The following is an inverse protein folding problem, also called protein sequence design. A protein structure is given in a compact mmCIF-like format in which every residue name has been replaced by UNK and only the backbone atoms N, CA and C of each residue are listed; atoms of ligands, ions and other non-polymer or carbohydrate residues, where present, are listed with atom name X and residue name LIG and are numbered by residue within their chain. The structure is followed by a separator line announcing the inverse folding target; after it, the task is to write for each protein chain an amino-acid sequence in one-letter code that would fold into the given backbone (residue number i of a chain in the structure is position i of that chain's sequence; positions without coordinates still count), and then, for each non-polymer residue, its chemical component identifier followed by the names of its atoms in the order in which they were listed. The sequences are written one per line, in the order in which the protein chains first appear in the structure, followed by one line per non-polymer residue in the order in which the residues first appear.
data_IF_551120278571
#
_entry.id   IF_551120278571
#
_cell.length_a   1.000
_cell.length_b   1.000
_cell.length_c   1.000
_cell.angle_alpha   90.00
_cell.angle_beta   90.00
_cell.angle_gamma   90.00
#
_symmetry.space_group_name_H-M   'P 1'
#
loop_
_entity.id
_entity.type
_entity.pdbx_description
1 polymer ?
#
# COMPACT_ATOMS: atom_id res chain seq x y z
N UNK A 1 -7.77 -5.96 15.19
CA UNK A 1 -9.00 -5.30 14.03
C UNK A 1 -8.67 -6.10 12.97
N UNK A 2 -7.38 -6.30 12.31
CA UNK A 2 -7.66 -7.42 11.07
C UNK A 2 -7.62 -8.80 11.52
N UNK A 3 -7.31 -9.18 12.86
CA UNK A 3 -7.44 -10.54 13.20
C UNK A 3 -8.89 -11.28 12.92
N UNK A 4 -10.25 -10.41 13.33
CA UNK A 4 -11.32 -10.41 13.28
C UNK A 4 -12.32 -10.63 11.79
N UNK A 5 -11.49 -10.15 10.86
CA UNK A 5 -11.67 -10.18 9.77
C UNK A 5 -10.90 -11.60 8.69
N UNK A 6 -9.71 -12.16 9.77
CA UNK A 6 -9.91 -13.61 8.58
C UNK A 6 -10.44 -14.38 8.37
N UNK A 7 -11.28 -14.77 8.93
CA UNK A 7 -11.96 -15.56 8.95
C UNK A 7 -13.23 -15.81 7.69
N UNK A 8 -13.11 -14.24 7.49
CA UNK A 8 -13.70 -13.52 6.16
C UNK A 8 -13.56 -13.20 4.70
N UNK A 9 -12.12 -13.16 5.14
CA UNK A 9 -11.38 -12.66 3.46
C UNK A 9 -10.92 -13.89 3.20
N UNK A 10 -10.16 -13.81 1.77
CA UNK A 10 -9.42 -15.23 1.39
C UNK A 10 -8.43 -15.21 1.52
N UNK A 11 -7.80 -13.69 2.03
CA UNK A 11 -6.31 -13.67 2.58
C UNK A 11 -5.72 -12.23 2.96
N UNK A 12 -5.22 -12.45 3.83
CA UNK A 12 -4.23 -11.29 4.32
C UNK A 12 -2.59 -10.96 3.76
N UNK A 13 -2.47 -9.54 3.02
CA UNK A 13 -1.16 -9.19 2.62
C UNK A 13 -0.19 -7.91 3.83
N UNK A 14 0.47 -8.50 4.52
CA UNK A 14 0.99 -7.72 5.46
C UNK A 14 2.34 -7.02 5.02
N UNK A 15 2.10 -5.75 4.74
CA UNK A 15 3.21 -5.34 3.96
C UNK A 15 3.97 -3.94 4.55
N UNK A 16 5.11 -4.45 5.08
CA UNK A 16 5.58 -3.47 6.15
C UNK A 16 6.68 -2.67 5.88
N UNK A 17 6.80 -1.13 5.81
CA UNK A 17 7.12 -0.14 4.94
C UNK A 17 8.62 -0.16 5.48
N UNK A 18 9.28 -0.15 4.59
CA UNK A 18 10.61 0.63 4.78
C UNK A 18 10.89 1.86 5.59
N UNK A 19 11.94 2.27 6.27
CA UNK A 19 12.37 3.49 6.63
C UNK A 19 12.61 4.27 5.32
N UNK A 20 13.28 3.41 4.30
CA UNK A 20 13.77 4.36 3.02
C UNK A 20 12.51 5.08 2.39
N UNK A 21 11.23 3.99 2.07
CA UNK A 21 9.74 4.12 1.75
C UNK A 21 9.02 5.26 2.53
N UNK A 22 8.97 5.19 3.88
CA UNK A 22 9.19 6.44 4.77
C UNK A 22 9.62 7.96 4.63
N UNK A 23 10.11 7.92 4.43
CA UNK A 23 11.51 8.71 4.00
C UNK A 23 10.71 9.72 2.84
N UNK A 24 10.57 8.85 1.94
CA UNK A 24 10.27 9.66 0.64
C UNK A 24 8.98 10.34 1.00
N UNK A 25 8.22 10.46 1.79
CA UNK A 25 7.31 11.31 2.38
C UNK A 25 6.33 11.24 1.18
N UNK A 26 5.73 12.73 1.03
CA UNK A 26 4.41 13.03 -0.42
C UNK A 26 5.23 13.29 -1.70
N UNK A 27 7.03 13.05 -1.68
CA UNK A 27 7.45 12.83 -3.30
C UNK A 27 6.47 12.39 -4.06
N UNK A 28 6.32 13.24 -5.12
CA UNK A 28 5.60 12.66 -6.56
C UNK A 28 3.53 13.22 -6.05
N UNK A 29 3.19 13.59 -4.96
CA UNK A 29 2.27 14.24 -4.66
C UNK A 29 2.05 15.15 -5.46
N UNK A 30 0.58 15.81 -5.67
CA UNK A 30 0.25 16.92 -6.06
C UNK A 30 -0.99 17.29 -5.60
N UNK A 31 -0.74 18.37 -4.45
CA UNK A 31 -1.43 19.16 -3.50
C UNK A 31 -1.34 20.43 -3.60
N UNK A 32 -2.11 21.23 -3.23
CA UNK A 32 -2.40 22.52 -2.56
C UNK A 32 -1.68 22.85 -1.81
N UNK A 33 -0.87 23.92 -1.67
CA UNK A 33 0.10 24.12 -0.73
C UNK A 33 -0.70 24.28 1.07
N UNK A 34 -2.03 24.64 1.32
CA UNK A 34 -2.75 24.87 2.36
C UNK A 34 -2.90 23.27 2.78
N UNK A 35 -2.87 22.39 1.72
CA UNK A 35 -2.83 21.00 2.41
C UNK A 35 -2.22 20.50 2.93
N UNK A 36 -0.57 20.65 2.99
CA UNK A 36 0.77 19.97 3.40
C UNK A 36 0.86 19.44 4.15
N UNK A 37 0.15 19.90 5.36
CA UNK A 37 -0.34 19.43 6.61
C UNK A 37 -1.10 17.38 6.52
N UNK A 38 -1.90 17.76 5.57
CA UNK A 38 -2.78 17.09 5.48
C UNK A 38 -1.94 15.28 4.61
N UNK A 39 -1.45 16.39 3.70
CA UNK A 39 -0.54 15.00 2.69
C UNK A 39 0.92 14.27 3.47
N UNK A 40 1.04 14.74 4.37
CA UNK A 40 2.00 14.59 5.24
C UNK A 40 1.15 13.66 6.32
N UNK A 41 -0.07 13.83 6.61
CA UNK A 41 -0.59 12.58 7.30
C UNK A 41 -0.89 11.34 6.76
N UNK A 42 -1.09 10.96 5.60
CA UNK A 42 -1.40 9.96 4.94
C UNK A 42 -0.20 9.13 4.13
N UNK A 43 0.38 8.33 3.89
CA UNK A 43 1.25 7.01 2.87
C UNK A 43 1.68 8.18 1.84
N UNK A 44 2.10 8.03 1.31
CA UNK A 44 3.49 8.72 -0.04
C UNK A 44 2.87 7.72 -1.12
N UNK A 45 3.23 8.25 -2.28
CA UNK A 45 3.08 7.61 -3.19
C UNK A 45 3.95 6.19 -3.57
N UNK A 46 5.22 6.09 -2.79
CA UNK A 46 6.19 5.01 -3.02
C UNK A 46 5.66 3.98 -2.03
N UNK A 47 4.97 4.11 -0.60
CA UNK A 47 4.22 3.08 0.33
C UNK A 47 3.18 2.27 -0.77
N UNK A 48 2.43 3.30 -1.63
CA UNK A 48 1.17 2.55 -2.40
C UNK A 48 2.20 1.78 -3.19
N UNK A 49 3.00 2.11 -4.01
CA UNK A 49 4.04 1.44 -4.89
C UNK A 49 3.90 -0.08 -4.28
N UNK A 50 4.84 0.06 -3.05
CA UNK A 50 5.42 -0.81 -1.88
C UNK A 50 4.00 -2.09 -1.78
N UNK A 51 2.54 -1.48 -1.73
CA UNK A 51 1.16 -1.96 -1.38
C UNK A 51 1.31 -2.57 -2.97
N UNK A 52 0.80 -1.88 -4.00
CA UNK A 52 0.42 -2.86 -5.09
C UNK A 52 1.78 -3.50 -5.29
N UNK A 53 2.74 -3.67 -5.26
CA UNK A 53 3.79 -4.72 -5.54
C UNK A 53 3.46 -5.99 -4.62
N UNK A 54 3.40 -5.99 -3.66
CA UNK A 54 2.90 -7.00 -2.62
C UNK A 54 1.45 -7.33 -2.97
N UNK A 55 0.71 -7.09 -3.39
CA UNK A 55 -0.32 -7.30 -3.78
C UNK A 55 -0.62 -8.07 -5.07
N UNK A 56 0.20 -7.42 -6.04
CA UNK A 56 -0.02 -8.55 -7.01
C UNK A 56 0.09 -9.92 -7.53
N UNK A 57 0.79 -10.41 -6.87
CA UNK A 57 0.73 -11.91 -6.51
C UNK A 57 -0.36 -12.58 -6.49
N UNK A 58 -1.18 -12.37 -5.17
CA UNK A 58 -1.95 -12.55 -4.53
C UNK A 58 -3.27 -12.04 -5.43
N UNK A 59 -2.96 -11.27 -6.39
CA UNK A 59 -4.63 -11.06 -7.23
C UNK A 59 -4.23 -11.92 -8.50
N UNK A 60 -2.98 -11.89 -8.83
CA UNK A 60 -2.70 -12.79 -9.91
C UNK A 60 -3.32 -14.15 -9.52
N UNK A 61 -2.85 -14.74 -8.59
CA UNK A 61 -3.81 -16.13 -7.81
C UNK A 61 -5.26 -16.37 -7.76
N UNK A 62 -5.87 -15.23 -7.49
CA UNK A 62 -7.43 -15.13 -7.12
C UNK A 62 -7.75 -14.81 -8.89
N UNK A 63 -7.65 -14.06 -9.48
CA UNK A 63 -7.78 -14.27 -10.73
C UNK A 63 -7.58 -15.57 -11.86
N UNK A 64 -7.08 -16.36 -11.26
CA UNK A 64 -6.11 -17.77 -12.56
C UNK A 64 -5.32 -17.53 -13.30
N UNK A 65 -4.56 -16.06 -12.83
CA UNK A 65 -3.70 -15.84 -13.57
C UNK A 65 -2.45 -16.50 -13.30
N UNK A 66 -2.00 -17.31 -13.92
CA UNK A 66 -0.03 -17.41 -13.22
C UNK A 66 0.94 -16.58 -13.63
N UNK A 67 1.36 -15.70 -12.98
CA UNK A 67 2.69 -14.89 -12.89
C UNK A 67 3.74 -15.34 -13.73
N UNK A 68 3.46 -14.64 -15.06
CA UNK A 68 4.79 -14.75 -15.93
C UNK A 68 6.18 -14.74 -15.51
#
# INVERSE_FOLDING_TARGET
MIEALRPMVTSVVQVPLSAETLSRGTEGMVFDPLHAPMAASILGPMAHQDAATALQPELLRLMGLRGG
#
